data_IF_920657575212
#
_entry.id   IF_920657575212
#
_cell.length_a   1.000
_cell.length_b   1.000
_cell.length_c   1.000
_cell.angle_alpha   90.00
_cell.angle_beta   90.00
_cell.angle_gamma   90.00
#
_symmetry.space_group_name_H-M   'P 1'
#
loop_
_entity.id
_entity.type
_entity.pdbx_description
1 polymer ?
#
# COMPACT_ATOMS: atom_id res chain seq x y z
N UNK A 1 -16.96 -34.29 -14.96
CA UNK A 1 -17.36 -32.96 -15.21
C UNK A 1 -16.01 -31.75 -14.76
N UNK A 2 -15.14 -31.69 -15.74
CA UNK A 2 -13.86 -30.45 -15.70
C UNK A 2 -14.64 -29.00 -15.78
N UNK A 3 -14.81 -28.78 -14.00
CA UNK A 3 -15.23 -27.09 -13.94
C UNK A 3 -13.72 -26.35 -14.47
N UNK A 4 -14.96 -25.65 -15.28
CA UNK A 4 -13.83 -24.28 -15.94
C UNK A 4 -13.39 -23.42 -14.85
N UNK A 5 -11.69 -23.04 -14.88
CA UNK A 5 -11.50 -22.74 -14.05
C UNK A 5 -11.90 -21.26 -13.70
N UNK A 6 -12.62 -20.57 -12.40
CA UNK A 6 -12.43 -19.46 -12.89
C UNK A 6 -11.65 -18.45 -13.04
N UNK A 7 -11.98 -17.69 -14.60
CA UNK A 7 -11.21 -17.07 -15.49
C UNK A 7 -10.86 -15.89 -13.95
N UNK A 8 -9.84 -15.26 -13.89
CA UNK A 8 -10.28 -13.93 -13.19
C UNK A 8 -10.99 -13.07 -13.80
N UNK A 9 -12.16 -12.49 -13.03
CA UNK A 9 -13.13 -11.86 -13.67
C UNK A 9 -12.26 -10.32 -13.58
N UNK A 10 -12.02 -9.68 -14.47
CA UNK A 10 -11.93 -7.91 -14.65
C UNK A 10 -11.26 -7.32 -13.84
N UNK A 11 -10.39 -6.67 -13.92
CA UNK A 11 -9.96 -5.67 -12.59
C UNK A 11 -10.87 -4.52 -12.86
N UNK A 12 -11.68 -3.94 -11.84
CA UNK A 12 -11.17 -2.85 -12.01
C UNK A 12 -10.05 -2.18 -10.82
N UNK A 13 -9.42 -1.15 -11.73
CA UNK A 13 -8.59 -0.31 -11.09
C UNK A 13 -9.42 1.06 -10.49
N UNK A 14 -9.18 0.94 -8.83
CA UNK A 14 -10.22 1.72 -8.06
C UNK A 14 -9.11 2.75 -8.38
N UNK A 15 -9.55 3.95 -9.67
CA UNK A 15 -9.30 5.31 -9.76
C UNK A 15 -10.14 5.97 -8.68
N UNK A 16 -9.03 6.26 -7.61
CA UNK A 16 -9.46 7.41 -6.80
C UNK A 16 -9.19 8.84 -7.76
N UNK A 17 -9.91 9.19 -7.89
CA UNK A 17 -10.07 10.51 -8.95
C UNK A 17 -10.41 11.56 -8.06
N UNK A 18 -9.78 12.61 -7.45
CA UNK A 18 -10.13 13.84 -7.48
C UNK A 18 -11.22 14.17 -6.48
N UNK A 19 -9.77 14.26 -4.96
CA UNK A 19 -10.79 15.12 -4.14
C UNK A 19 -9.20 15.88 -4.27
N UNK A 20 -9.68 16.88 -4.75
CA UNK A 20 -9.12 18.55 -4.94
C UNK A 20 -9.68 19.53 -3.71
N UNK A 21 -8.99 19.08 -2.51
CA UNK A 21 -9.19 19.72 -1.46
C UNK A 21 -8.53 19.76 -0.92
N UNK A 22 -7.49 20.40 -0.32
CA UNK A 22 -6.59 21.73 0.98
C UNK A 22 -7.19 21.69 2.32
N UNK A 23 -7.69 20.02 2.47
CA UNK A 23 -8.81 20.16 3.42
C UNK A 23 -8.23 19.62 4.80
N UNK A 24 -7.81 19.73 5.85
CA UNK A 24 -7.90 19.14 7.40
C UNK A 24 -8.95 18.08 7.24
N UNK A 25 -8.79 17.04 7.48
CA UNK A 25 -9.57 15.84 7.71
C UNK A 25 -10.09 16.14 9.34
N UNK A 26 -11.43 16.66 8.91
CA UNK A 26 -12.16 17.42 10.51
C UNK A 26 -12.43 15.98 11.07
N UNK A 27 -12.25 16.28 12.15
CA UNK A 27 -12.18 15.37 12.96
C UNK A 27 -12.16 13.96 13.35
N UNK A 28 -12.28 13.01 14.39
CA UNK A 28 -12.31 11.87 14.41
C UNK A 28 -12.97 10.64 13.59
N UNK A 29 -14.32 11.15 13.90
CA UNK A 29 -15.12 10.58 13.40
C UNK A 29 -14.91 10.68 11.18
N UNK A 30 -14.71 11.94 10.65
CA UNK A 30 -14.57 11.77 9.18
C UNK A 30 -13.56 10.95 8.88
N UNK A 31 -12.67 10.88 8.97
CA UNK A 31 -11.16 10.25 9.43
C UNK A 31 -11.54 8.60 9.57
N UNK A 32 -12.47 7.91 9.93
CA UNK A 32 -13.28 6.84 10.42
C UNK A 32 -13.82 6.71 8.80
N UNK A 33 -14.60 7.30 8.82
CA UNK A 33 -15.68 7.02 7.53
C UNK A 33 -14.93 7.10 6.37
N UNK A 34 -13.49 7.78 5.94
CA UNK A 34 -13.09 7.85 4.99
C UNK A 34 -12.23 6.74 4.92
N UNK A 35 -11.58 5.96 6.43
CA UNK A 35 -11.06 4.56 6.09
C UNK A 35 -11.89 2.85 6.29
N UNK A 36 -13.12 3.87 6.64
CA UNK A 36 -14.09 2.32 6.06
C UNK A 36 -14.14 1.77 7.40
N UNK A 37 -13.61 2.49 8.63
CA UNK A 37 -14.20 2.27 9.49
C UNK A 37 -15.14 2.25 10.63
N UNK A 38 -15.69 1.05 10.61
CA UNK A 38 -17.65 0.96 10.83
C UNK A 38 -18.41 1.19 9.63
N UNK A 39 -17.90 1.19 8.64
CA UNK A 39 -18.84 1.25 7.05
C UNK A 39 -18.07 0.13 6.28
N UNK A 40 -18.75 -0.92 5.81
CA UNK A 40 -18.04 -1.14 4.82
C UNK A 40 -17.58 -1.29 3.24
N UNK A 41 -16.43 -0.45 3.49
CA UNK A 41 -15.70 -0.13 2.31
C UNK A 41 -15.40 -0.66 0.73
N UNK A 42 -15.36 -2.20 1.14
CA UNK A 42 -15.25 -2.91 0.14
C UNK A 42 -16.56 -2.78 -0.62
N UNK A 43 -17.59 -3.15 -0.12
CA UNK A 43 -19.00 -2.96 -0.54
C UNK A 43 -19.34 -1.79 -1.33
N UNK A 44 -19.00 -1.17 -1.40
CA UNK A 44 -18.72 0.32 -2.24
C UNK A 44 -17.67 0.14 -3.28
N UNK A 45 -17.13 -0.79 -3.36
CA UNK A 45 -16.04 -1.29 -4.56
C UNK A 45 -16.56 -2.30 -4.96
N UNK A 46 -17.09 -3.71 -4.07
CA UNK A 46 -17.06 -4.82 -4.93
C UNK A 46 -18.59 -5.21 -4.55
N UNK A 47 -19.23 -4.32 -5.56
CA UNK A 47 -20.44 -4.53 -5.54
C UNK A 47 -20.90 -6.78 -6.32
N UNK A 48 -21.84 -7.23 -5.49
CA UNK A 48 -21.88 -8.74 -5.46
C UNK A 48 -21.23 -9.71 -6.75
N UNK A 49 -19.99 -9.03 -7.29
CA UNK A 49 -19.45 -9.50 -8.35
C UNK A 49 -18.91 -10.66 -8.22
N UNK A 50 -18.06 -10.98 -7.00
CA UNK A 50 -17.18 -11.94 -6.55
C UNK A 50 -15.73 -11.56 -7.39
N UNK A 51 -15.50 -10.61 -6.82
CA UNK A 51 -13.69 -10.50 -6.93
C UNK A 51 -13.03 -11.49 -6.41
N UNK A 52 -11.69 -12.44 -7.32
CA UNK A 52 -10.67 -12.93 -6.02
C UNK A 52 -9.60 -12.33 -5.92
N UNK A 53 -9.34 -10.98 -6.43
CA UNK A 53 -8.01 -9.88 -6.36
C UNK A 53 -8.54 -8.25 -7.21
N UNK A 54 -7.81 -7.39 -6.15
CA UNK A 54 -8.16 -6.04 -6.43
C UNK A 54 -6.93 -5.72 -6.76
N UNK A 55 -6.58 -4.88 -7.57
CA UNK A 55 -5.37 -3.78 -8.35
C UNK A 55 -6.07 -2.32 -7.80
N UNK A 56 -4.95 -1.65 -6.77
CA UNK A 56 -4.78 -0.69 -6.30
C UNK A 56 -3.66 0.58 -7.70
N UNK A 57 -4.39 1.63 -8.19
CA UNK A 57 -3.73 2.25 -8.85
C UNK A 57 -4.09 3.59 -8.34
N UNK A 58 -3.55 4.79 -8.31
CA UNK A 58 -3.62 6.50 -8.05
C UNK A 58 -2.83 6.99 -8.93
N UNK A 59 -3.05 7.91 -9.78
CA UNK A 59 -3.38 8.99 -10.44
C UNK A 59 -1.87 9.45 -10.55
N UNK A 60 -1.67 10.52 -8.96
CA UNK A 60 0.17 10.66 -8.45
C UNK A 60 0.12 12.34 -8.72
N UNK A 61 -0.96 12.51 -9.13
CA UNK A 61 -0.92 14.21 -9.10
C UNK A 61 -1.25 14.84 -7.98
N UNK A 62 -0.20 15.61 -7.56
CA UNK A 62 -0.04 16.55 -6.30
C UNK A 62 0.10 15.91 -4.73
N UNK A 63 -0.22 14.32 -4.99
CA UNK A 63 -0.19 13.53 -3.87
C UNK A 63 1.34 13.29 -3.44
N UNK A 64 1.90 12.62 -4.02
CA UNK A 64 3.67 12.37 -4.10
C UNK A 64 4.18 13.40 -2.69
N UNK A 65 3.77 15.14 -2.51
CA UNK A 65 4.44 15.00 -1.13
C UNK A 65 3.90 14.40 0.00
N UNK A 66 2.22 14.49 0.13
CA UNK A 66 1.96 14.15 1.29
C UNK A 66 1.84 12.63 1.08
N UNK A 67 2.41 11.88 0.30
CA UNK A 67 2.43 10.62 0.35
C UNK A 67 4.76 10.44 1.14
N UNK A 68 5.34 11.20 0.66
CA UNK A 68 6.86 11.36 0.83
C UNK A 68 6.61 12.09 2.85
N UNK A 69 5.62 13.02 3.29
CA UNK A 69 5.58 13.05 4.58
C UNK A 69 5.03 12.40 5.34
N UNK A 70 4.00 11.45 4.79
CA UNK A 70 3.45 10.47 5.54
C UNK A 70 4.85 9.08 5.68
N UNK A 71 5.64 8.73 4.77
CA UNK A 71 6.28 7.48 4.57
C UNK A 71 7.55 8.53 5.79
N UNK A 72 7.86 9.62 5.52
CA UNK A 72 8.88 10.50 6.15
C UNK A 72 8.73 9.89 7.57
N UNK A 73 7.49 10.55 8.35
CA UNK A 73 7.18 10.53 9.61
C UNK A 73 6.99 8.84 9.84
N UNK A 74 6.14 7.95 9.37
CA UNK A 74 6.11 6.28 9.40
C UNK A 74 7.02 5.66 9.76
N UNK A 75 8.14 5.98 8.37
CA UNK A 75 9.41 5.21 8.81
C UNK A 75 10.27 6.00 9.89
N UNK A 76 10.67 7.25 9.96
CA UNK A 76 11.40 8.16 10.54
C UNK A 76 12.30 8.58 10.30
N UNK A 77 12.27 8.33 8.81
CA UNK A 77 13.36 9.18 8.30
C UNK A 77 13.46 9.97 7.75
N UNK A 78 14.60 10.92 7.25
CA UNK A 78 14.42 12.22 6.83
C UNK A 78 13.70 12.14 5.54
N UNK A 79 12.90 13.71 5.55
CA UNK A 79 12.53 13.92 4.37
C UNK A 79 13.18 13.89 2.63
N UNK A 80 14.76 13.94 3.09
CA UNK A 80 15.48 14.12 1.98
C UNK A 80 15.75 12.83 1.64
N UNK A 81 15.67 11.97 2.11
CA UNK A 81 15.67 10.51 1.97
C UNK A 81 14.82 9.25 0.91
N UNK A 82 13.19 9.99 1.20
CA UNK A 82 12.22 9.55 0.86
C UNK A 82 11.29 10.38 0.25
N UNK A 83 12.09 11.48 -0.13
CA UNK A 83 11.00 12.46 -1.14
C UNK A 83 11.91 12.52 -3.17
N UNK A 84 10.87 11.98 -3.73
CA UNK A 84 11.24 12.09 -5.36
C UNK A 84 10.61 13.21 -5.95
N UNK A 85 11.19 13.38 -7.27
CA UNK A 85 10.63 14.13 -8.24
C UNK A 85 9.09 14.26 -8.30
N UNK A 86 8.78 13.09 -7.92
CA UNK A 86 7.39 12.70 -8.62
C UNK A 86 6.81 13.02 -10.43
N UNK A 87 5.61 13.71 -10.21
CA UNK A 87 5.35 13.96 -11.33
C UNK A 87 6.08 14.74 -12.81
N UNK A 88 7.80 14.69 -12.22
CA UNK A 88 8.52 15.49 -12.81
C UNK A 88 8.99 17.14 -12.47
N UNK A 89 9.37 17.02 -10.75
CA UNK A 89 9.67 17.97 -10.10
C UNK A 89 11.42 18.26 -10.95
N UNK A 90 11.69 19.81 -10.75
CA UNK A 90 13.16 20.15 -11.07
C UNK A 90 13.88 19.51 -9.47
N UNK A 91 14.97 19.84 -9.44
CA UNK A 91 16.29 19.98 -8.24
C UNK A 91 15.30 21.21 -7.45
N UNK A 92 15.04 22.19 -7.93
CA UNK A 92 14.54 23.08 -6.70
C UNK A 92 13.19 22.85 -6.18
N UNK A 93 12.23 23.10 -6.93
CA UNK A 93 10.96 22.02 -6.68
C UNK A 93 10.86 20.62 -5.77
N UNK A 94 12.20 19.98 -5.66
CA UNK A 94 12.36 18.76 -4.72
C UNK A 94 12.79 19.31 -3.56
N UNK A 95 13.57 20.07 -3.17
CA UNK A 95 14.22 21.30 -2.52
C UNK A 95 13.43 21.64 -1.86
N UNK A 96 11.99 22.40 -2.31
CA UNK A 96 10.43 23.18 -1.61
C UNK A 96 9.89 22.13 -1.12
N UNK A 97 9.44 21.22 -2.39
CA UNK A 97 8.83 19.83 -1.41
C UNK A 97 9.42 19.33 0.16
N UNK A 98 10.61 19.42 0.01
CA UNK A 98 11.44 18.50 1.11
C UNK A 98 11.09 19.19 2.63
N UNK A 99 11.41 20.71 1.98
CA UNK A 99 11.18 22.21 3.01
C UNK A 99 9.67 21.84 3.79
N UNK A 100 9.13 21.72 2.86
CA UNK A 100 7.38 22.01 3.40
C UNK A 100 7.65 20.50 3.79
N UNK A 101 8.33 19.65 3.87
CA UNK A 101 7.30 18.14 4.52
C UNK A 101 8.02 18.35 6.22
N UNK A 102 9.41 19.20 6.33
CA UNK A 102 10.11 19.41 7.24
C UNK A 102 9.23 20.17 8.05
N UNK A 103 8.55 21.45 7.64
CA UNK A 103 8.43 22.42 8.40
C UNK A 103 6.81 21.57 8.62
N UNK A 104 6.44 21.11 8.08
CA UNK A 104 5.14 20.33 8.41
C UNK A 104 5.30 19.40 9.58
N UNK A 105 6.40 18.53 9.57
CA UNK A 105 6.63 17.60 10.50
C UNK A 105 7.12 18.03 11.92
N UNK A 106 7.88 19.24 11.49
CA UNK A 106 8.13 19.78 12.96
C UNK A 106 7.16 20.98 13.75
N UNK A 107 5.77 21.47 13.20
CA UNK A 107 4.76 22.21 13.51
C UNK A 107 4.09 21.37 14.28
N UNK A 108 3.69 20.15 13.53
CA UNK A 108 2.61 19.27 14.36
C UNK A 108 3.52 18.47 15.07
N UNK A 109 4.79 18.49 15.54
CA UNK A 109 5.28 17.76 16.52
C UNK A 109 4.90 16.23 15.86
N UNK A 110 4.99 15.81 14.48
CA UNK A 110 4.73 14.02 14.52
C UNK A 110 5.75 13.09 14.20
N UNK A 111 5.42 12.33 14.40
CA UNK A 111 6.26 10.98 14.64
C UNK A 111 6.23 10.79 16.21
N UNK A 112 6.60 9.37 16.27
CA UNK A 112 7.29 8.64 17.46
C UNK A 112 8.38 9.78 18.60
N UNK A 113 8.02 10.56 19.66
CA UNK A 113 9.18 11.04 20.52
C UNK A 113 9.07 9.94 21.82
N UNK A 114 10.70 9.80 21.66
CA UNK A 114 10.92 9.19 22.72
C UNK A 114 11.24 7.68 22.67
N UNK A 115 11.79 6.71 23.88
CA UNK A 115 11.83 5.62 23.66
C UNK A 115 10.37 4.89 23.87
N UNK A 116 10.10 3.41 22.84
CA UNK A 116 8.95 2.88 23.36
C UNK A 116 8.81 2.48 24.50
N UNK A 117 7.83 2.02 25.11
CA UNK A 117 7.83 1.48 26.63
C UNK A 117 8.42 -0.08 27.17
N UNK A 118 8.43 -0.48 25.67
CA UNK A 118 8.65 -2.11 25.94
C UNK A 118 7.34 -2.79 26.29
N UNK A 119 6.03 -2.35 26.36
CA UNK A 119 5.00 -3.05 26.80
C UNK A 119 4.18 -3.21 25.36
N UNK A 120 4.48 -4.11 24.71
CA UNK A 120 4.18 -4.73 23.20
C UNK A 120 2.68 -3.73 22.76
N UNK A 121 1.85 -4.04 23.68
CA UNK A 121 0.29 -3.20 23.60
C UNK A 121 0.45 -2.08 23.89
N UNK A 122 0.72 -1.37 24.79
CA UNK A 122 0.81 -0.07 24.77
C UNK A 122 1.85 0.19 23.72
N UNK A 123 2.81 0.57 23.17
CA UNK A 123 3.59 0.56 22.08
C UNK A 123 2.70 0.20 20.69
N UNK A 124 2.29 -0.45 20.60
CA UNK A 124 1.22 -1.08 19.43
C UNK A 124 0.04 0.11 19.77
N UNK A 125 -0.98 0.37 20.30
CA UNK A 125 -1.62 1.38 20.60
C UNK A 125 -1.30 2.89 20.12
N UNK A 126 -0.04 3.08 20.49
CA UNK A 126 0.68 4.40 20.43
C UNK A 126 1.35 4.79 18.88
N UNK A 127 1.56 3.65 18.45
CA UNK A 127 1.89 3.29 17.37
C UNK A 127 0.64 3.38 16.13
N UNK A 128 -0.04 3.33 16.36
CA UNK A 128 -1.49 3.51 15.57
C UNK A 128 -1.96 4.67 15.82
N UNK A 129 -1.65 5.07 17.11
CA UNK A 129 -2.61 7.03 17.60
C UNK A 129 -1.57 7.52 16.50
N UNK A 130 -0.42 7.71 16.69
CA UNK A 130 0.60 8.03 15.89
C UNK A 130 0.48 8.58 14.58
N UNK A 131 -0.13 7.04 13.82
CA UNK A 131 -0.45 6.83 12.29
C UNK A 131 -1.51 7.21 11.98
N UNK A 132 -2.59 7.11 12.85
CA UNK A 132 -3.95 8.27 12.35
C UNK A 132 -4.18 9.43 12.30
N UNK A 133 -2.62 10.29 13.47
CA UNK A 133 -2.41 11.23 13.52
C UNK A 133 -2.02 12.12 12.16
N UNK A 134 -0.85 11.14 12.00
CA UNK A 134 0.07 11.50 10.68
C UNK A 134 -0.59 11.54 9.56
N UNK A 135 -1.72 10.73 9.14
CA UNK A 135 -2.50 10.53 7.86
C UNK A 135 -3.36 11.35 7.96
N UNK A 136 -4.00 11.71 9.26
CA UNK A 136 -5.07 13.25 9.46
C UNK A 136 -4.40 14.49 8.85
N UNK A 137 -3.09 14.81 9.59
CA UNK A 137 -2.32 15.79 9.26
C UNK A 137 -1.91 16.16 8.20
N UNK A 138 -1.08 15.11 7.36
CA UNK A 138 -0.41 15.62 6.20
C UNK A 138 -0.34 14.51 5.09
N UNK A 139 -1.33 13.64 5.30
CA UNK A 139 -1.89 12.45 4.47
C UNK A 139 -2.94 13.60 3.64
N UNK A 140 -3.75 12.49 3.00
CA UNK A 140 -4.95 12.96 1.65
C UNK A 140 -6.22 12.01 2.27
N UNK A 141 -7.17 12.69 1.27
CA UNK A 141 -8.01 11.25 1.78
C UNK A 141 -7.84 10.20 0.46
N UNK A 142 -7.22 10.21 -0.50
CA UNK A 142 -6.72 9.26 -1.59
C UNK A 142 -5.92 8.06 -0.46
N UNK A 143 -5.20 9.01 -0.10
CA UNK A 143 -4.29 7.40 1.06
C UNK A 143 -5.04 7.38 2.19
N UNK A 144 -5.70 7.45 2.80
CA UNK A 144 -7.13 7.11 3.47
C UNK A 144 -7.92 6.60 2.72
N UNK A 145 -8.65 6.65 1.39
CA UNK A 145 -9.20 5.83 1.06
C UNK A 145 -8.72 4.66 0.39
N UNK A 146 -7.34 4.42 0.08
CA UNK A 146 -6.68 3.73 -0.01
C UNK A 146 -5.72 2.46 0.75
N UNK A 147 -5.75 3.43 1.91
CA UNK A 147 -5.58 2.73 3.01
C UNK A 147 -6.74 1.71 4.01
N UNK A 148 -7.93 2.44 3.65
CA UNK A 148 -9.05 2.14 3.94
C UNK A 148 -9.53 0.26 2.99
N UNK A 149 -8.93 0.39 1.51
CA UNK A 149 -8.95 -0.64 0.51
C UNK A 149 -8.36 -1.70 0.85
N UNK A 150 -6.58 -1.18 1.40
CA UNK A 150 -6.12 -2.22 2.06
C UNK A 150 -6.42 -2.98 3.25
N UNK A 151 -7.08 -2.25 4.04
CA UNK A 151 -7.49 -3.01 5.41
C UNK A 151 -8.68 -3.57 4.59
N UNK A 152 -9.52 -3.07 4.13
CA UNK A 152 -10.81 -4.26 3.63
C UNK A 152 -10.66 -5.52 2.62
N UNK A 153 -9.11 -5.56 2.13
CA UNK A 153 -8.98 -6.41 1.40
C UNK A 153 -8.76 -7.47 2.28
N UNK A 154 -8.07 -6.85 3.40
CA UNK A 154 -7.96 -8.20 4.20
C UNK A 154 -9.08 -8.81 5.18
N UNK A 155 -9.38 -7.95 5.59
CA UNK A 155 -11.41 -8.29 6.40
C UNK A 155 -12.46 -9.25 5.32
N UNK A 156 -12.02 -8.90 4.09
CA UNK A 156 -12.83 -9.60 3.12
C UNK A 156 -11.81 -10.83 2.56
N UNK A 157 -11.46 -10.85 2.81
CA UNK A 157 -10.22 -11.88 2.19
C UNK A 157 -9.55 -12.05 0.89
N UNK A 158 -9.58 -10.65 0.27
CA UNK A 158 -8.96 -9.87 -1.08
C UNK A 158 -7.87 -9.53 -1.14
N UNK A 159 -7.03 -10.44 -1.86
CA UNK A 159 -5.71 -9.99 -2.19
C UNK A 159 -5.44 -8.43 -2.62
N UNK A 160 -4.99 -7.60 -2.42
CA UNK A 160 -4.30 -6.39 -3.06
C UNK A 160 -2.96 -5.91 -3.55
N UNK A 161 -3.21 -5.81 -4.99
CA UNK A 161 -2.22 -5.52 -5.72
C UNK A 161 -1.72 -4.17 -5.17
N UNK A 162 -0.61 -3.85 -5.15
CA UNK A 162 -0.17 -2.33 -5.18
C UNK A 162 0.54 -2.08 -6.32
N UNK A 163 0.47 -0.78 -6.76
CA UNK A 163 1.44 -0.37 -7.78
C UNK A 163 2.10 0.64 -7.45
N UNK A 164 2.27 1.61 -7.37
CA UNK A 164 3.74 2.74 -7.02
C UNK A 164 3.36 3.41 -5.55
N UNK A 165 4.37 3.97 -5.21
CA UNK A 165 4.57 5.19 -4.50
C UNK A 165 2.98 5.33 -3.41
N UNK A 166 2.05 5.73 -4.07
CA UNK A 166 1.45 5.95 -3.06
C UNK A 166 0.11 5.38 -2.50
N UNK A 167 -0.06 4.27 -3.92
CA UNK A 167 -0.43 2.64 -3.02
C UNK A 167 0.51 2.06 -1.89
N UNK A 168 2.23 1.88 -2.27
CA UNK A 168 2.63 1.54 -1.22
C UNK A 168 2.77 1.92 0.44
N UNK A 169 3.09 3.09 0.44
CA UNK A 169 2.71 4.63 1.28
C UNK A 169 1.09 4.17 2.37
N UNK A 170 0.00 3.78 1.21
CA UNK A 170 -1.54 3.32 1.77
C UNK A 170 -1.14 2.08 2.72
N UNK A 171 -0.62 1.17 1.83
CA UNK A 171 0.14 -0.51 2.80
C UNK A 171 1.17 0.17 3.62
N UNK A 172 1.73 0.40 3.57
CA UNK A 172 2.30 1.15 5.10
C UNK A 172 1.94 1.48 6.42
N UNK A 173 0.63 2.35 5.86
CA UNK A 173 -0.16 3.03 6.77
C UNK A 173 -1.32 2.18 7.24
N UNK A 174 -1.51 0.83 6.43
CA UNK A 174 -2.56 0.25 6.88
C UNK A 174 -1.80 -1.03 7.65
N UNK A 175 -0.75 -1.49 7.54
CA UNK A 175 0.13 -2.60 8.25
C UNK A 175 0.30 -1.76 9.75
N UNK A 176 0.85 -0.46 10.03
CA UNK A 176 0.75 0.31 10.89
C UNK A 176 -0.67 0.25 11.63
N UNK A 177 -1.43 0.34 11.18
CA UNK A 177 -2.65 0.54 11.22
C UNK A 177 -3.21 -1.08 12.32
N UNK A 178 -3.42 -1.71 11.43
CA UNK A 178 -3.52 -3.19 11.55
C UNK A 178 -2.33 -4.20 11.46
N UNK A 179 -1.72 -4.61 12.49
CA UNK A 179 -0.91 -5.47 12.51
C UNK A 179 -1.43 -6.82 11.71
N UNK A 180 -0.85 -7.75 10.47
CA UNK A 180 -1.19 -8.97 10.29
C UNK A 180 -1.94 -8.66 8.74
N UNK A 181 -2.23 -7.60 8.40
CA UNK A 181 -2.83 -7.55 7.17
C UNK A 181 -1.66 -7.91 5.99
N UNK A 182 -0.53 -7.28 5.99
CA UNK A 182 0.58 -7.87 5.20
C UNK A 182 0.18 -8.49 4.32
N UNK A 183 -0.23 -9.96 4.70
CA UNK A 183 -0.19 -11.42 3.66
C UNK A 183 -1.12 -11.42 3.20
N UNK A 184 -2.18 -9.97 3.06
CA UNK A 184 -2.83 -9.57 1.93
C UNK A 184 -2.53 -8.90 0.90
N UNK A 185 -1.56 -7.96 0.63
CA UNK A 185 -1.19 -7.29 0.03
C UNK A 185 0.26 -7.74 -0.88
N UNK A 186 -0.17 -7.43 -1.85
CA UNK A 186 1.23 -8.09 -3.06
C UNK A 186 1.59 -6.98 -3.93
N UNK A 187 3.01 -6.66 -3.36
CA UNK A 187 3.96 -5.81 -4.53
C UNK A 187 4.00 -5.59 -5.79
N UNK A 188 3.58 -5.02 -6.98
CA UNK A 188 3.82 -5.64 -7.84
C UNK A 188 5.27 -5.24 -8.40
N UNK A 189 5.80 -3.89 -8.49
CA UNK A 189 6.86 -3.70 -8.95
C UNK A 189 7.76 -2.77 -7.48
N UNK A 190 9.04 -2.67 -8.11
CA UNK A 190 9.95 -1.54 -7.16
C UNK A 190 9.96 -0.26 -8.01
N UNK A 191 9.57 1.08 -7.99
CA UNK A 191 9.06 1.99 -8.18
C UNK A 191 10.68 2.78 -8.24
N UNK A 192 10.65 3.91 -9.00
CA UNK A 192 11.61 4.71 -8.79
C UNK A 192 11.73 5.73 -7.97
N UNK A 193 10.41 6.21 -7.09
CA UNK A 193 10.48 6.65 -5.90
C UNK A 193 11.13 6.61 -4.79
N UNK A 194 12.14 7.50 -3.57
CA UNK A 194 13.38 6.89 -3.13
C UNK A 194 12.29 6.65 -1.63
N UNK A 195 11.19 6.46 -1.45
CA UNK A 195 10.85 6.15 0.09
C UNK A 195 10.01 4.52 -0.30
N UNK A 196 9.90 3.82 -1.90
CA UNK A 196 9.23 2.85 -2.30
C UNK A 196 10.31 1.63 -1.65
N UNK A 197 11.86 1.75 -1.79
CA UNK A 197 12.78 1.08 -1.24
C UNK A 197 12.91 0.98 0.12
N UNK A 198 12.60 1.90 1.42
CA UNK A 198 12.28 1.78 2.24
C UNK A 198 11.21 1.35 2.97
N UNK A 199 10.00 1.71 2.30
CA UNK A 199 8.73 1.26 2.71
C UNK A 199 8.90 -0.64 2.46
N UNK A 200 9.15 -0.91 1.85
CA UNK A 200 9.32 -2.50 1.35
C UNK A 200 10.12 -3.02 1.73
N UNK A 201 11.49 -2.72 2.47
CA UNK A 201 12.38 -3.07 3.37
C UNK A 201 11.39 -3.02 4.68
N UNK A 202 10.95 -2.19 5.08
CA UNK A 202 9.95 -2.07 6.16
C UNK A 202 9.18 -3.06 6.69
N UNK A 203 8.19 -3.34 5.71
CA UNK A 203 7.14 -4.29 5.33
C UNK A 203 7.42 -5.94 4.79
N UNK A 204 8.73 -5.76 4.54
CA UNK A 204 9.35 -7.08 4.41
C UNK A 204 8.93 -7.33 2.48
N UNK A 205 8.57 -6.61 1.89
CA UNK A 205 8.62 -7.23 0.50
C UNK A 205 9.22 -7.47 -0.29
N UNK A 206 8.91 -8.62 -1.11
CA UNK A 206 10.08 -8.76 -2.74
C UNK A 206 8.93 -8.86 -3.54
N UNK A 207 9.27 -7.13 -4.60
CA UNK A 207 8.43 -6.93 -5.48
C UNK A 207 8.73 -7.70 -6.69
N UNK A 208 8.00 -8.42 -7.45
CA UNK A 208 7.97 -9.02 -8.70
C UNK A 208 8.89 -8.39 -9.48
N UNK A 209 8.25 -7.49 -10.22
CA UNK A 209 8.45 -6.68 -11.22
C UNK A 209 9.65 -5.39 -11.27
N UNK A 210 11.11 -5.65 -11.89
CA UNK A 210 12.02 -4.49 -11.49
C UNK A 210 12.11 -3.84 -13.33
N UNK A 211 10.84 -3.69 -13.36
CA UNK A 211 11.49 -2.87 -14.60
C UNK A 211 11.40 -1.46 -14.95
N UNK A 212 11.67 -0.58 -13.76
CA UNK A 212 11.47 0.80 -13.28
C UNK A 212 10.20 1.88 -13.86
N UNK A 213 9.36 1.03 -13.76
CA UNK A 213 8.09 1.70 -13.88
C UNK A 213 8.07 3.03 -13.21
N UNK A 214 7.59 4.58 -13.98
CA UNK A 214 6.83 5.08 -13.13
C UNK A 214 5.82 6.15 -13.69
N UNK A 215 4.76 5.35 -14.71
CA UNK A 215 4.00 6.21 -14.76
C UNK A 215 2.74 5.78 -13.80
N UNK A 216 2.58 5.43 -13.04
CA UNK A 216 1.65 4.99 -11.93
C UNK A 216 0.03 4.67 -12.73
N UNK A 217 -1.30 5.08 -12.24
CA UNK A 217 -2.56 4.65 -12.41
C UNK A 217 -2.88 3.34 -12.37
N UNK A 218 -2.06 2.47 -11.60
CA UNK A 218 -2.74 1.16 -11.58
C UNK A 218 -1.43 0.20 -12.43
N UNK A 219 -0.82 0.60 -13.48
CA UNK A 219 -0.11 -0.21 -14.35
C UNK A 219 0.84 -1.25 -14.19
N UNK A 220 1.74 -0.53 -13.20
CA UNK A 220 2.52 -1.83 -12.54
C UNK A 220 1.44 -3.33 -11.85
N UNK A 221 0.58 -2.57 -11.26
CA UNK A 221 -0.22 -3.60 -10.14
C UNK A 221 -0.54 -4.60 -11.45
N UNK A 222 -1.56 -3.89 -12.72
CA UNK A 222 -2.02 -4.95 -13.60
C UNK A 222 -0.95 -5.82 -14.16
N UNK A 223 0.29 -5.25 -14.57
CA UNK A 223 1.28 -5.48 -15.26
C UNK A 223 1.34 -7.25 -14.47
N UNK A 224 1.42 -7.41 -13.27
CA UNK A 224 1.66 -8.48 -12.28
C UNK A 224 0.59 -10.14 -12.32
N UNK A 225 -0.96 -9.45 -13.66
CA UNK A 225 -1.80 -10.15 -13.70
C UNK A 225 -1.53 -11.31 -14.03
N UNK A 226 -0.65 -11.12 -15.66
CA UNK A 226 -0.22 -12.47 -16.20
C UNK A 226 0.94 -12.97 -15.34
N UNK A 227 1.95 -12.57 -14.50
CA UNK A 227 2.79 -13.25 -14.16
C UNK A 227 1.62 -14.56 -12.84
N UNK A 228 0.98 -13.73 -12.32
CA UNK A 228 0.15 -14.54 -11.13
C UNK A 228 -0.95 -15.43 -11.99
N UNK A 229 -1.31 -15.25 -12.67
CA UNK A 229 -2.23 -16.12 -14.30
C UNK A 229 -1.19 -17.70 -14.30
N UNK A 230 0.13 -17.04 -14.95
CA UNK A 230 0.78 -17.69 -15.20
C UNK A 230 1.67 -19.26 -13.68
N UNK A 231 2.01 -18.37 -12.47
CA UNK A 231 2.43 -19.23 -11.36
C UNK A 231 0.83 -19.96 -10.92
N UNK A 232 -0.41 -19.21 -11.11
CA UNK A 232 -1.62 -20.36 -10.95
C UNK A 232 -2.04 -21.35 -11.45
N UNK A 233 -1.57 -20.92 -12.98
CA UNK A 233 -1.35 -22.25 -13.81
C UNK A 233 -0.09 -23.68 -13.49
N UNK A 234 0.90 -23.24 -13.47
CA UNK A 234 2.01 -23.60 -12.94
C UNK A 234 1.25 -24.74 -12.16
N UNK A 235 1.09 -23.93 -11.08
CA UNK A 235 1.00 -24.90 -9.53
C UNK A 235 -0.43 -25.94 -9.46
N UNK A 236 -1.35 -25.30 -10.49
CA UNK A 236 -2.95 -26.49 -10.75
C UNK A 236 -2.23 -27.59 -11.59
N UNK A 237 -1.68 -27.52 -12.92
CA UNK A 237 -0.77 -28.12 -14.11
C UNK A 237 -0.41 -28.85 -13.83
N UNK A 238 0.79 -28.37 -12.78
CA UNK A 238 2.24 -29.22 -12.69
C UNK A 238 2.19 -30.80 -12.23
N UNK A 239 2.46 -31.41 -12.79
CA UNK A 239 2.32 -33.04 -11.51
C UNK A 239 3.22 -32.98 -10.41
N UNK A 240 2.25 -33.71 -9.53
CA UNK A 240 3.08 -33.93 -8.24
C UNK A 240 4.13 -35.19 -8.44
N UNK A 241 4.78 -35.17 -7.68
CA UNK A 241 5.65 -36.55 -7.17
C UNK A 241 4.82 -38.16 -7.02
N UNK A 242 4.02 -37.74 -6.55
CA UNK A 242 2.61 -38.42 -6.52
C UNK A 242 1.84 -39.24 -7.95
N UNK A 243 1.85 -37.89 -8.79
CA UNK A 243 1.21 -38.08 -10.00
C UNK A 243 2.54 -38.58 -10.66
N UNK A 244 3.71 -38.74 -10.49
CA UNK A 244 5.15 -39.57 -11.12
C UNK A 244 5.13 -40.81 -10.87
N UNK A 245 4.69 -41.20 -9.58
CA UNK A 245 5.38 -41.69 -8.25
C UNK A 245 6.33 -42.71 -8.23
N UNK A 246 6.68 -41.23 -7.79
CA UNK A 246 8.19 -40.85 -7.15
C UNK A 246 7.85 -40.37 -5.87
N UNK A 247 9.41 -40.28 -5.21
CA UNK A 247 9.43 -40.39 -3.74
C UNK A 247 9.66 -38.56 -4.06
N UNK A 248 9.35 -38.14 -2.87
CA UNK A 248 9.88 -36.55 -2.39
C UNK A 248 10.73 -36.04 -2.23
N UNK A 249 12.05 -35.51 -3.04
CA UNK A 249 12.62 -34.84 -2.87
C UNK A 249 13.36 -34.89 -0.63
N UNK A 250 14.38 -35.14 -0.81
CA UNK A 250 14.76 -35.08 0.35
C UNK A 250 15.98 -34.37 0.67
N UNK A 251 15.94 -33.10 1.25
CA UNK A 251 16.86 -31.96 1.36
C UNK A 251 18.26 -32.57 1.86
N UNK A 252 19.14 -33.15 1.54
CA UNK A 252 20.92 -33.42 1.34
C UNK A 252 21.08 -31.66 2.48
N UNK A 253 20.95 -31.83 3.80
CA UNK A 253 21.85 -31.26 4.79
C UNK A 253 22.97 -31.25 4.99
#
# INVERSE_FOLDING_TARGET
>A
MKGQAPRVKQITALKVSGVYGHGVIPDDAGASKVLGIGHDPVNLVLPDGGYHILALGEMGIGNTTTSSAVASVLLGLPAEEVTGPGAGLDKEGVRRKIAVINQAAAVWKLGIHGPLSGDGEKDTQLMMQETLRTLRTVGGLDLCALTGACIGGAIYRVPIVLDGLITAVAALTACRLLPGIRNFLLPSHLGKEPAMAAIYEELKFCPVIHARLALGEGTGAVALFPLLDMACQVYRENATFGDLEMDAYEDYR
#
